data_IF_622752416171
#
_entry.id   IF_622752416171
#
_cell.length_a   1.000
_cell.length_b   1.000
_cell.length_c   1.000
_cell.angle_alpha   90.00
_cell.angle_beta   90.00
_cell.angle_gamma   90.00
#
_symmetry.space_group_name_H-M   'P 1'
#
loop_
_entity.id
_entity.type
_entity.pdbx_description
1 polymer ?
#
# COMPACT_ATOMS: atom_id res chain seq x y z
N UNK A 1 -23.29 10.51 -9.08
CA UNK A 1 -22.98 9.48 -8.58
C UNK A 1 -21.53 9.16 -8.56
N UNK A 2 -20.06 9.47 -8.99
CA UNK A 2 -18.80 9.69 -8.45
C UNK A 2 -18.68 10.17 -6.70
N UNK A 3 -18.96 11.24 -6.74
CA UNK A 3 -18.58 11.72 -5.67
C UNK A 3 -19.61 10.72 -3.96
N UNK A 4 -20.79 10.61 -4.49
CA UNK A 4 -21.18 9.43 -3.74
C UNK A 4 -20.82 8.54 -3.26
N UNK A 5 -20.14 7.53 -4.38
CA UNK A 5 -18.93 6.32 -4.40
C UNK A 5 -18.37 7.05 -3.62
N UNK A 6 -17.74 7.59 -4.08
CA UNK A 6 -16.06 8.38 -2.94
C UNK A 6 -17.03 8.86 -1.23
N UNK A 7 -17.80 9.60 -1.16
CA UNK A 7 -18.22 9.24 -0.32
C UNK A 7 -18.30 8.24 0.65
N UNK A 8 -19.06 7.26 0.33
CA UNK A 8 -19.44 5.70 0.77
C UNK A 8 -18.27 5.46 1.39
N UNK A 9 -17.04 5.58 0.28
CA UNK A 9 -15.34 5.09 1.13
C UNK A 9 -14.78 5.51 1.51
N UNK A 10 -15.05 6.78 1.24
CA UNK A 10 -14.21 7.79 3.56
C UNK A 10 -15.44 7.40 4.36
N UNK A 11 -16.39 7.41 4.13
CA UNK A 11 -17.28 7.66 5.91
C UNK A 11 -17.05 5.89 6.13
N UNK A 12 -16.37 5.03 5.19
CA UNK A 12 -15.90 3.47 5.75
C UNK A 12 -14.76 3.87 6.80
N UNK A 13 -13.98 4.08 5.73
CA UNK A 13 -12.48 4.40 6.26
C UNK A 13 -12.42 5.27 7.77
N UNK A 14 -13.30 6.13 8.04
CA UNK A 14 -13.08 6.61 9.17
C UNK A 14 -13.48 5.89 10.43
N UNK A 15 -14.33 4.86 9.66
CA UNK A 15 -15.03 4.29 11.17
C UNK A 15 -14.14 2.76 11.51
N UNK A 16 -13.02 2.59 10.46
CA UNK A 16 -12.18 1.55 11.00
C UNK A 16 -11.46 1.72 12.05
N UNK A 17 -10.89 0.53 13.15
CA UNK A 17 -10.02 0.79 14.30
C UNK A 17 -8.97 1.02 14.01
N UNK A 18 -8.43 0.84 12.50
CA UNK A 18 -6.89 1.01 12.43
C UNK A 18 -7.26 2.28 10.74
N UNK A 19 -6.86 3.06 10.60
CA UNK A 19 -7.05 4.22 9.43
C UNK A 19 -5.15 4.09 9.16
N UNK A 20 -4.60 4.21 9.69
CA UNK A 20 -3.22 4.33 9.44
C UNK A 20 -2.35 2.91 9.16
N UNK A 21 -1.83 2.94 8.00
CA UNK A 21 -1.01 1.63 7.73
C UNK A 21 0.03 1.16 9.18
N UNK A 22 0.61 2.32 9.95
CA UNK A 22 1.59 2.10 10.75
C UNK A 22 1.06 1.82 11.78
N UNK A 23 -0.28 2.18 12.00
CA UNK A 23 -1.03 1.45 13.22
C UNK A 23 -1.39 0.38 13.56
N UNK A 24 -1.78 -0.10 12.44
CA UNK A 24 -2.25 -1.77 12.37
C UNK A 24 -1.58 -2.98 12.90
N UNK A 25 -1.36 -3.55 13.54
CA UNK A 25 -1.21 -4.28 14.44
C UNK A 25 -0.53 -5.60 13.36
N UNK A 26 -1.64 -5.96 12.26
CA UNK A 26 -1.43 -7.02 12.00
C UNK A 26 -0.41 -6.48 10.63
N UNK A 27 0.12 -5.60 10.31
CA UNK A 27 1.31 -4.61 9.17
C UNK A 27 2.54 -4.69 10.39
N UNK A 28 2.41 -3.91 11.00
CA UNK A 28 3.77 -4.15 12.09
C UNK A 28 3.89 -6.16 12.44
N UNK A 29 3.47 -6.90 12.76
CA UNK A 29 3.48 -8.53 13.00
C UNK A 29 4.15 -8.94 11.93
N UNK A 30 3.92 -8.40 10.25
CA UNK A 30 4.38 -9.20 8.99
C UNK A 30 5.99 -8.23 9.00
N UNK A 31 6.10 -6.94 9.33
CA UNK A 31 7.23 -6.14 9.37
C UNK A 31 7.93 -7.30 10.65
N UNK A 32 7.76 -7.35 12.03
CA UNK A 32 8.79 -7.52 12.93
C UNK A 32 9.14 -8.86 12.77
N UNK A 33 7.97 -9.91 12.16
CA UNK A 33 8.30 -11.48 12.14
C UNK A 33 9.40 -12.28 10.84
N UNK A 34 8.49 -11.03 9.49
CA UNK A 34 8.78 -11.91 8.27
C UNK A 34 10.11 -10.07 7.69
N UNK A 35 9.31 -9.26 7.21
CA UNK A 35 10.13 -8.59 6.17
C UNK A 35 11.05 -7.52 6.99
N UNK A 36 11.15 -7.41 8.19
CA UNK A 36 12.49 -6.64 8.82
C UNK A 36 11.82 -5.69 9.12
N UNK A 37 12.41 -4.56 8.45
CA UNK A 37 11.81 -3.28 8.41
C UNK A 37 11.62 -2.35 7.13
N UNK A 38 10.65 -1.65 6.91
CA UNK A 38 10.92 -0.69 5.43
C UNK A 38 12.26 -0.81 4.66
N UNK A 39 12.42 -1.06 3.44
CA UNK A 39 13.23 -0.98 2.81
C UNK A 39 14.41 -2.13 3.09
N UNK A 40 13.98 -3.28 3.60
CA UNK A 40 14.95 -4.02 3.57
C UNK A 40 14.97 -4.60 2.55
N UNK A 41 16.46 -5.62 2.50
CA UNK A 41 16.40 -6.62 1.17
C UNK A 41 15.41 -7.01 0.64
N UNK A 42 14.80 -8.09 1.92
CA UNK A 42 13.49 -8.78 1.81
C UNK A 42 12.21 -7.56 1.18
N UNK A 43 12.00 -6.93 1.75
CA UNK A 43 10.64 -5.81 1.45
C UNK A 43 11.36 -5.44 0.21
N UNK A 44 12.08 -5.02 -0.24
CA UNK A 44 12.60 -4.44 -1.69
C UNK A 44 12.38 -5.49 -2.70
N UNK A 45 12.91 -6.84 -2.68
CA UNK A 45 12.63 -8.19 -3.80
C UNK A 45 11.43 -8.15 -3.70
N UNK A 46 10.04 -8.03 -2.73
CA UNK A 46 8.73 -8.72 -2.64
C UNK A 46 7.49 -7.53 -2.65
N UNK A 47 8.23 -6.53 -2.44
CA UNK A 47 7.50 -5.45 -2.29
C UNK A 47 7.55 -3.68 -3.28
N UNK A 48 8.73 -4.13 -3.39
CA UNK A 48 9.32 -2.66 -4.89
C UNK A 48 9.54 -3.66 -6.15
N UNK A 49 9.08 -2.85 -7.47
CA UNK A 49 9.27 -3.06 -8.59
C UNK A 49 10.14 -2.20 -9.07
N UNK A 50 10.56 -2.41 -10.48
CA UNK A 50 11.59 -2.13 -11.74
C UNK A 50 10.98 -1.15 -12.94
N UNK A 51 11.19 -0.17 -13.12
CA UNK A 51 10.43 0.39 -14.41
C UNK A 51 11.25 -0.34 -15.76
N UNK A 52 10.89 -0.66 -16.68
CA UNK A 52 11.45 -1.22 -18.18
C UNK A 52 11.28 0.27 -18.95
N UNK A 53 12.75 0.90 -19.31
CA UNK A 53 12.10 1.74 -20.54
C UNK A 53 11.04 1.30 -22.25
N UNK A 54 9.70 2.05 -21.94
CA UNK A 54 9.42 1.63 -23.40
C UNK A 54 9.49 2.68 -24.22
N UNK A 55 9.70 2.29 -25.58
CA UNK A 55 9.45 3.16 -27.07
C UNK A 55 8.48 3.93 -26.60
N UNK A 56 8.71 5.23 -26.81
CA UNK A 56 7.39 6.14 -26.90
C UNK A 56 6.74 5.67 -28.11
N UNK A 57 5.16 5.36 -28.27
CA UNK A 57 4.24 4.91 -29.14
C UNK A 57 3.86 5.52 -30.20
N UNK A 58 4.84 5.69 -30.91
CA UNK A 58 4.80 6.61 -32.69
C UNK A 58 3.76 6.13 -33.31
N UNK A 59 2.71 6.56 -33.43
CA UNK A 59 1.54 6.74 -34.23
C UNK A 59 0.90 6.87 -35.56
#
# INVERSE_FOLDING_TARGET
VRKLRMRGIYDHDEKTEYRCSHQNPFIKKVYTEFLEAPGSHKAHHLLHTHYTERPLFMK
#
